data_IF_660895062903
#
_entry.id   IF_660895062903
#
_cell.length_a   1.000
_cell.length_b   1.000
_cell.length_c   1.000
_cell.angle_alpha   90.00
_cell.angle_beta   90.00
_cell.angle_gamma   90.00
#
_symmetry.space_group_name_H-M   'P 1'
#
loop_
_entity.id
_entity.type
_entity.pdbx_description
1 polymer ?
#
# COMPACT_ATOMS: atom_id res chain seq x y z
N UNK A 1 3.36 21.07 3.11
CA UNK A 1 3.21 20.27 3.57
C UNK A 1 4.36 18.89 4.02
N UNK A 2 4.39 18.43 5.41
CA UNK A 2 5.05 17.30 5.68
C UNK A 2 4.77 16.50 5.39
N UNK A 3 6.01 15.40 4.88
CA UNK A 3 6.04 14.06 4.19
C UNK A 3 5.42 13.35 5.34
N UNK A 4 4.18 12.63 4.78
CA UNK A 4 3.60 11.45 6.43
C UNK A 4 5.01 10.69 6.45
N UNK A 5 4.93 10.21 8.05
CA UNK A 5 5.92 9.10 8.77
C UNK A 5 5.75 7.41 7.65
N UNK A 6 4.53 7.41 7.37
CA UNK A 6 4.56 5.98 6.86
C UNK A 6 5.22 6.16 5.24
N UNK A 7 4.94 7.45 4.48
CA UNK A 7 5.25 7.41 3.54
C UNK A 7 7.01 7.51 3.58
N UNK A 8 7.81 8.42 4.50
CA UNK A 8 9.11 8.44 4.78
C UNK A 8 10.01 7.09 5.10
N UNK A 9 9.34 6.31 5.98
CA UNK A 9 9.58 5.28 6.08
C UNK A 9 9.87 3.91 5.18
N UNK A 10 8.93 3.95 3.93
CA UNK A 10 9.24 3.18 2.89
C UNK A 10 9.76 3.93 1.76
N UNK A 11 9.58 4.96 1.82
CA UNK A 11 10.68 5.52 0.81
C UNK A 11 12.14 5.76 0.88
N UNK A 12 12.52 5.50 2.07
CA UNK A 12 14.18 5.84 2.99
C UNK A 12 14.52 3.94 3.24
N UNK A 13 13.56 3.31 3.43
CA UNK A 13 14.06 2.33 4.12
C UNK A 13 13.91 0.59 3.56
N UNK A 14 12.70 0.98 2.26
CA UNK A 14 12.09 -0.31 1.80
C UNK A 14 11.87 -0.27 0.21
N UNK A 15 13.44 -0.40 -0.37
CA UNK A 15 13.27 -0.91 -2.02
C UNK A 15 12.05 -1.71 -2.21
N UNK A 16 11.53 -1.73 -3.32
CA UNK A 16 10.54 -2.37 -3.72
C UNK A 16 10.82 -4.14 -3.47
N UNK A 17 11.43 -4.53 -3.50
CA UNK A 17 12.50 -6.19 -3.38
C UNK A 17 12.53 -6.41 -1.60
N UNK A 18 12.48 -5.37 -1.14
CA UNK A 18 12.72 -5.68 0.44
C UNK A 18 11.26 -5.88 1.35
N UNK A 19 9.82 -4.83 0.41
CA UNK A 19 8.64 -4.89 1.34
C UNK A 19 7.93 -6.39 1.79
N UNK A 20 8.36 -7.31 0.67
CA UNK A 20 7.54 -8.32 1.41
C UNK A 20 8.43 -9.29 2.86
N UNK A 21 9.78 -9.01 2.49
CA UNK A 21 10.48 -9.43 3.93
C UNK A 21 10.22 -8.15 5.26
N UNK A 22 9.62 -7.17 4.66
CA UNK A 22 9.51 -6.21 5.68
C UNK A 22 7.96 -6.83 6.97
N UNK A 23 7.40 -7.06 5.73
CA UNK A 23 5.51 -7.09 5.90
C UNK A 23 5.76 -8.84 6.74
N UNK A 24 6.66 -9.34 5.92
CA UNK A 24 6.60 -10.71 6.99
C UNK A 24 7.40 -10.69 7.99
N UNK A 25 8.57 -9.87 8.33
CA UNK A 25 8.92 -9.62 10.06
C UNK A 25 7.66 -8.99 10.67
N UNK A 26 7.53 -8.09 10.33
CA UNK A 26 6.30 -6.68 10.97
C UNK A 26 4.94 -8.03 11.03
N UNK A 27 4.85 -8.90 10.79
CA UNK A 27 3.67 -9.92 10.77
C UNK A 27 4.64 -10.67 11.84
N UNK A 28 5.29 -10.96 12.10
CA UNK A 28 6.04 -11.93 12.85
C UNK A 28 6.08 -11.49 14.88
N UNK A 29 6.65 -9.63 13.92
CA UNK A 29 6.76 -8.93 15.24
C UNK A 29 5.32 -8.66 16.27
N UNK A 30 4.50 -8.29 15.26
CA UNK A 30 3.32 -8.21 15.90
C UNK A 30 2.62 -9.71 16.95
N UNK A 31 2.77 -10.46 16.10
CA UNK A 31 2.15 -11.80 16.62
C UNK A 31 2.92 -11.63 18.00
N UNK A 32 4.07 -11.74 17.97
CA UNK A 32 5.37 -11.69 19.13
C UNK A 32 5.07 -10.53 20.40
N UNK A 33 4.66 -9.76 19.84
CA UNK A 33 4.33 -8.54 21.29
C UNK A 33 2.97 -8.55 21.07
N UNK A 34 1.41 -9.02 20.50
CA UNK A 34 0.75 -9.26 20.75
C UNK A 34 -0.03 -10.44 21.95
N UNK A 35 1.42 -11.62 21.79
CA UNK A 35 1.69 -13.19 22.22
C UNK A 35 2.81 -12.58 23.25
N UNK A 36 3.14 -11.40 24.00
CA UNK A 36 3.91 -11.12 25.24
C UNK A 36 3.31 -11.88 26.79
N UNK A 37 2.73 -13.19 27.02
CA UNK A 37 1.89 -13.70 27.95
C UNK A 37 2.78 -15.09 28.33
N UNK A 38 2.78 -15.20 29.66
CA UNK A 38 3.26 -16.14 29.93
C UNK A 38 2.81 -17.94 29.69
N UNK A 39 1.43 -17.78 28.86
CA UNK A 39 0.80 -18.96 28.62
C UNK A 39 1.25 -19.07 27.19
N UNK A 40 0.88 -20.47 26.70
CA UNK A 40 1.20 -20.66 25.07
C UNK A 40 0.04 -20.53 24.42
N UNK A 41 0.22 -19.59 23.80
CA UNK A 41 -0.97 -19.31 23.23
C UNK A 41 -1.08 -19.96 21.64
N UNK A 42 -1.97 -20.24 20.72
CA UNK A 42 -1.55 -20.81 19.40
C UNK A 42 -1.80 -20.04 18.52
N UNK A 43 -0.60 -20.32 17.58
CA UNK A 43 0.26 -19.56 16.33
C UNK A 43 -1.29 -18.56 15.43
N UNK A 44 -1.05 -17.54 15.00
CA UNK A 44 -2.11 -17.32 14.53
C UNK A 44 -1.42 -16.88 13.23
N UNK A 45 -2.02 -17.78 12.48
CA UNK A 45 -1.75 -18.46 11.29
C UNK A 45 -2.54 -17.73 10.28
N UNK A 46 -2.25 -17.05 8.76
CA UNK A 46 -2.89 -17.03 7.24
C UNK A 46 -4.59 -17.74 7.70
N UNK A 47 -4.21 -18.63 7.22
CA UNK A 47 -5.50 -19.71 7.50
C UNK A 47 -6.66 -19.14 8.55
N UNK A 48 -5.93 -19.64 9.53
CA UNK A 48 -7.02 -18.88 10.84
C UNK A 48 -7.16 -17.59 10.83
N UNK A 49 -6.68 -16.72 10.02
CA UNK A 49 -7.14 -15.02 9.96
C UNK A 49 -8.35 -15.19 8.68
N UNK A 50 -7.89 -15.92 7.65
CA UNK A 50 -8.78 -16.13 6.14
C UNK A 50 -10.42 -17.00 7.23
N UNK A 51 -10.10 -17.81 7.70
CA UNK A 51 -11.08 -18.73 8.94
C UNK A 51 -11.95 -17.65 9.30
N UNK A 52 -11.15 -16.77 10.29
CA UNK A 52 -11.96 -16.21 10.81
C UNK A 52 -13.01 -14.75 10.01
N UNK A 53 -12.38 -14.51 9.35
CA UNK A 53 -13.04 -13.29 8.42
C UNK A 53 -14.06 -14.12 7.31
N UNK A 54 -14.04 -15.26 7.21
CA UNK A 54 -15.12 -15.92 6.36
C UNK A 54 -16.02 -16.25 7.73
N UNK A 55 -15.72 -17.04 8.95
CA UNK A 55 -16.84 -17.50 9.66
C UNK A 55 -17.56 -15.75 10.73
N UNK A 56 -17.03 -14.88 10.77
CA UNK A 56 -17.56 -13.55 11.09
C UNK A 56 -18.89 -13.18 10.02
N UNK A 57 -18.94 -13.63 8.30
CA UNK A 57 -19.72 -12.96 7.28
C UNK A 57 -18.88 -12.00 7.15
N UNK A 58 -17.78 -11.21 7.32
CA UNK A 58 -17.32 -9.62 7.50
C UNK A 58 -17.03 -9.39 5.92
N UNK A 59 -16.66 -10.34 5.29
CA UNK A 59 -16.27 -10.26 3.22
C UNK A 59 -16.32 -12.03 3.22
N UNK A 60 -16.94 -11.54 1.72
CA UNK A 60 -17.41 -12.87 0.89
C UNK A 60 -16.21 -13.45 0.20
N UNK A 61 -16.00 -14.75 -0.63
CA UNK A 61 -14.80 -15.50 -0.75
C UNK A 61 -14.26 -14.76 -2.37
N UNK A 62 -15.10 -14.49 -2.99
CA UNK A 62 -14.89 -13.87 -4.86
C UNK A 62 -13.61 -12.40 -3.81
N UNK A 63 -14.44 -11.16 -3.08
CA UNK A 63 -13.34 -10.60 -2.71
C UNK A 63 -12.57 -10.72 -1.99
N UNK A 64 -12.65 -11.86 -1.09
CA UNK A 64 -10.85 -12.29 -1.00
C UNK A 64 -9.96 -12.67 -1.56
N UNK A 65 -10.45 -13.62 -2.66
CA UNK A 65 -9.86 -14.11 -3.80
C UNK A 65 -9.40 -12.88 -5.14
N UNK A 66 -9.96 -12.14 -5.15
CA UNK A 66 -9.74 -10.83 -5.95
C UNK A 66 -8.53 -9.82 -5.00
N UNK A 67 -8.88 -10.21 -3.87
CA UNK A 67 -7.39 -9.25 -3.01
C UNK A 67 -6.28 -10.34 -3.22
N UNK A 68 -6.79 -11.27 -3.39
CA UNK A 68 -5.10 -12.06 -3.28
C UNK A 68 -4.31 -11.82 -4.28
N UNK A 69 -5.09 -12.21 -5.62
CA UNK A 69 -4.79 -11.97 -7.04
C UNK A 69 -4.44 -10.55 -7.22
N UNK A 70 -4.79 -9.24 -6.29
CA UNK A 70 -4.32 -8.19 -6.84
C UNK A 70 -2.70 -8.29 -6.11
N UNK A 71 -2.52 -8.53 -5.04
CA UNK A 71 -1.56 -8.82 -4.38
C UNK A 71 -0.16 -9.72 -4.67
N UNK A 72 -0.70 -10.58 -5.40
CA UNK A 72 0.23 -11.20 -6.00
C UNK A 72 0.39 -11.24 -7.34
N UNK A 73 -0.52 -10.18 -8.09
CA UNK A 73 -0.01 -9.52 -9.59
C UNK A 73 -0.43 -10.68 -10.33
N UNK A 74 -1.84 -10.80 -10.45
CA UNK A 74 -2.08 -12.01 -11.22
C UNK A 74 -1.23 -12.56 -12.80
N UNK A 75 -1.38 -13.93 -12.87
CA UNK A 75 -0.93 -14.41 -14.02
C UNK A 75 -0.19 -13.81 -15.57
N UNK A 76 0.19 -12.46 -15.19
CA UNK A 76 0.40 -11.63 -16.33
C UNK A 76 1.74 -11.13 -15.83
N UNK A 77 3.10 -11.33 -16.31
CA UNK A 77 4.07 -11.09 -15.67
C UNK A 77 4.23 -9.52 -16.27
N UNK A 78 3.83 -8.85 -16.12
CA UNK A 78 4.01 -7.07 -16.40
C UNK A 78 3.97 -6.36 -14.83
N UNK A 79 5.64 -6.61 -14.31
CA UNK A 79 6.62 -6.09 -13.91
C UNK A 79 5.98 -4.63 -13.48
N UNK A 80 5.79 -4.20 -12.22
CA UNK A 80 5.55 -2.99 -11.43
C UNK A 80 3.67 -3.34 -11.06
N UNK A 81 3.13 -3.35 -11.38
CA UNK A 81 1.46 -3.88 -10.77
C UNK A 81 1.50 -3.96 -8.99
N UNK A 82 1.91 -5.15 -9.21
CA UNK A 82 1.93 -6.40 -7.58
C UNK A 82 2.82 -5.17 -6.66
N UNK A 83 4.19 -5.12 -7.24
CA UNK A 83 4.89 -4.58 -6.28
C UNK A 83 4.25 -3.19 -5.69
N UNK A 84 3.76 -2.43 -6.69
CA UNK A 84 2.84 -0.68 -6.43
C UNK A 84 1.70 -1.24 -5.58
N UNK A 85 0.79 -2.43 -5.59
CA UNK A 85 -0.07 -2.39 -4.55
C UNK A 85 0.53 -3.02 -3.25
N UNK A 86 1.56 -3.61 -3.20
CA UNK A 86 2.31 -4.01 -1.85
C UNK A 86 2.72 -2.47 -0.96
N UNK A 87 3.32 -1.84 -1.73
CA UNK A 87 3.75 -1.20 -1.47
C UNK A 87 2.79 -0.05 -0.74
N UNK A 88 1.46 0.45 -1.99
CA UNK A 88 0.45 0.95 -1.15
C UNK A 88 -0.56 0.36 -0.24
N UNK A 89 -0.58 -0.77 -0.22
CA UNK A 89 -1.55 -1.33 0.73
C UNK A 89 -0.73 -1.65 2.14
N UNK A 90 1.03 -1.68 2.35
CA UNK A 90 1.70 -1.19 3.71
C UNK A 90 1.46 0.12 3.88
N UNK A 91 1.36 0.87 3.14
CA UNK A 91 1.37 2.51 3.62
C UNK A 91 -0.03 2.91 4.34
N UNK A 92 -1.25 2.33 3.10
CA UNK A 92 -2.77 2.51 4.02
C UNK A 92 -2.79 2.03 5.35
N UNK A 93 -2.05 0.19 5.66
CA UNK A 93 -2.16 -0.26 6.39
C UNK A 93 -1.62 0.31 7.79
N UNK A 94 -0.08 0.91 7.60
CA UNK A 94 0.94 1.70 8.41
C UNK A 94 0.11 2.83 9.15
N UNK A 95 -0.13 3.97 7.97
CA UNK A 95 -1.30 5.23 8.09
C UNK A 95 -2.59 4.93 9.30
N UNK A 96 -3.40 4.00 9.00
CA UNK A 96 -4.59 3.41 9.36
C UNK A 96 -3.96 2.80 11.06
N UNK A 97 -2.98 1.87 10.78
CA UNK A 97 -2.78 1.43 12.60
C UNK A 97 -1.80 2.37 13.14
N UNK A 98 -1.23 3.61 12.47
CA UNK A 98 -0.27 4.55 13.33
C UNK A 98 1.12 3.71 13.38
N UNK A 99 0.81 2.38 12.94
CA UNK A 99 2.48 1.74 13.29
C UNK A 99 3.91 2.42 13.00
N UNK A 100 3.64 3.45 11.57
CA UNK A 100 4.81 4.07 11.77
C UNK A 100 5.44 5.00 12.29
N UNK A 101 4.59 5.16 13.71
CA UNK A 101 5.24 5.92 14.92
C UNK A 101 5.65 5.18 15.51
N UNK A 102 6.11 3.85 15.53
CA UNK A 102 6.37 3.14 16.28
C UNK A 102 8.53 3.07 16.37
N UNK A 103 9.07 3.14 17.11
CA UNK A 103 10.59 3.21 16.65
C UNK A 103 10.55 2.26 16.29
N UNK A 104 10.50 1.02 17.39
CA UNK A 104 10.53 -0.60 16.45
C UNK A 104 10.68 -0.99 15.23
N UNK A 105 9.39 -0.76 14.96
CA UNK A 105 9.09 -0.92 13.34
C UNK A 105 9.63 0.22 12.17
N UNK A 106 9.78 1.41 12.90
CA UNK A 106 11.11 1.93 12.15
C UNK A 106 12.24 1.44 11.98
N UNK A 107 12.87 0.70 13.25
CA UNK A 107 14.49 0.21 13.26
C UNK A 107 13.74 -1.44 12.44
N UNK A 108 12.75 -1.90 12.57
CA UNK A 108 12.68 -3.09 11.79
C UNK A 108 12.62 -2.98 10.47
N UNK A 109 11.60 -1.89 9.65
CA UNK A 109 12.22 -1.38 8.11
C UNK A 109 13.45 -1.19 7.87
N UNK A 110 14.07 -0.62 8.92
CA UNK A 110 15.86 -0.10 8.24
C UNK A 110 16.42 -1.46 8.45
N UNK A 111 16.44 -2.88 8.89
CA UNK A 111 16.71 -3.99 9.58
C UNK A 111 16.48 -4.63 8.05
N UNK A 112 15.30 -4.77 7.95
CA UNK A 112 14.86 -5.15 6.46
C UNK A 112 14.89 -4.50 4.98
N UNK A 113 15.58 -3.35 4.93
CA UNK A 113 16.03 -2.83 3.84
C UNK A 113 17.42 -2.73 3.77
N UNK A 114 18.37 -3.67 4.94
CA UNK A 114 19.41 -3.98 4.51
C UNK A 114 19.92 -5.18 4.86
N UNK A 115 18.72 -6.19 4.66
CA UNK A 115 19.23 -8.02 4.74
C UNK A 115 18.79 -8.14 3.10
N UNK A 116 19.96 -9.07 3.02
CA UNK A 116 19.69 -9.80 1.54
C UNK A 116 18.28 -9.87 1.11
N UNK A 117 18.13 -9.92 -0.10
CA UNK A 117 17.20 -10.59 -0.56
C UNK A 117 16.96 -12.23 -0.65
N UNK A 118 15.81 -12.03 0.11
CA UNK A 118 15.46 -13.35 0.17
C UNK A 118 14.03 -13.56 -0.89
N UNK A 119 14.57 -14.43 -2.17
CA UNK A 119 13.64 -15.38 -3.07
C UNK A 119 12.77 -15.83 -2.06
N UNK A 120 11.27 -15.91 -2.71
CA UNK A 120 10.33 -16.49 -2.16
C UNK A 120 9.26 -16.17 -0.53
N UNK A 121 9.65 -15.20 -0.26
CA UNK A 121 8.69 -14.86 0.58
C UNK A 121 7.46 -14.84 0.22
N UNK A 122 6.45 -14.97 0.80
CA UNK A 122 4.79 -14.95 0.74
C UNK A 122 4.45 -13.84 2.06
N UNK A 123 3.82 -12.87 1.10
CA UNK A 123 3.11 -11.70 2.60
C UNK A 123 1.79 -12.70 2.93
N UNK A 124 2.05 -12.41 4.49
CA UNK A 124 0.53 -13.24 5.20
C UNK A 124 -0.33 -11.93 5.30
N UNK A 125 -0.88 -11.60 4.27
CA UNK A 125 -1.90 -11.07 4.36
C UNK A 125 -2.87 -11.09 4.88
N UNK A 126 -4.14 -12.01 5.05
CA UNK A 126 -5.01 -12.01 5.92
C UNK A 126 -4.53 -11.67 7.41
N UNK A 127 -3.18 -12.50 8.24
CA UNK A 127 -2.71 -12.67 8.88
C UNK A 127 -2.21 -11.37 9.78
N UNK A 128 -1.11 -10.26 8.86
CA UNK A 128 -0.89 -9.21 8.82
C UNK A 128 -2.30 -7.75 9.15
N UNK A 129 -3.12 -8.07 7.85
CA UNK A 129 -3.95 -6.94 8.16
C UNK A 129 -4.52 -7.03 9.38
N UNK A 130 -5.09 -8.08 10.10
CA UNK A 130 -6.03 -8.75 11.26
C UNK A 130 -5.21 -8.04 12.46
N UNK A 131 -3.84 -8.93 12.44
CA UNK A 131 -3.18 -8.78 13.74
C UNK A 131 -2.70 -6.94 13.69
N UNK A 132 -2.42 -6.48 12.73
CA UNK A 132 -2.26 -4.58 12.72
C UNK A 132 -3.15 -4.15 13.33
N UNK A 133 -4.67 -4.07 13.07
CA UNK A 133 -5.64 -3.83 13.62
C UNK A 133 -5.64 -4.27 15.18
N UNK A 134 -5.36 -5.44 15.69
CA UNK A 134 -5.27 -6.18 16.66
C UNK A 134 -4.50 -5.22 17.87
N UNK A 135 -3.39 -4.74 16.98
CA UNK A 135 -2.31 -4.22 17.83
C UNK A 135 -2.79 -2.95 18.30
N UNK A 136 -3.27 -1.93 16.94
CA UNK A 136 -3.72 -0.59 17.28
C UNK A 136 -4.66 -0.58 18.34
N UNK A 137 -5.50 -1.87 18.67
CA UNK A 137 -6.27 -2.40 19.83
C UNK A 137 -6.53 -2.31 21.07
N UNK A 138 -5.16 -3.50 21.08
CA UNK A 138 -4.67 -3.50 22.62
C UNK A 138 -4.99 -4.51 22.59
N UNK A 139 -5.36 -5.62 21.17
CA UNK A 139 -6.59 -6.73 21.40
C UNK A 139 -5.67 -8.37 21.19
N UNK A 140 -5.79 -9.16 22.26
CA UNK A 140 -5.09 -9.95 21.92
C UNK A 140 -5.59 -10.97 21.26
N UNK A 141 -4.32 -11.99 20.24
CA UNK A 141 -4.71 -13.03 19.22
C UNK A 141 -5.50 -13.96 19.88
N UNK A 142 -5.18 -14.41 20.97
CA UNK A 142 -5.94 -16.19 21.41
C UNK A 142 -6.93 -15.92 21.47
N UNK A 143 -8.05 -14.97 21.73
CA UNK A 143 -9.16 -14.72 21.78
C UNK A 143 -9.67 -14.42 20.13
N UNK A 144 -9.17 -14.29 19.65
CA UNK A 144 -9.79 -14.56 17.99
C UNK A 144 -9.46 -15.69 17.37
N UNK A 145 -10.95 -16.53 17.30
CA UNK A 145 -11.07 -18.02 17.51
C UNK A 145 -12.16 -17.95 16.03
N UNK A 146 -11.51 -18.70 15.37
CA UNK A 146 -12.83 -18.97 14.14
C UNK A 146 -13.77 -19.63 14.47
N UNK A 147 -13.81 -20.89 15.28
CA UNK A 147 -14.60 -21.94 15.77
C UNK A 147 -16.07 -20.91 16.41
N UNK A 148 -15.60 -20.00 17.28
CA UNK A 148 -16.38 -18.74 18.16
C UNK A 148 -16.07 -17.45 17.51
N UNK A 149 -17.21 -17.41 16.28
CA UNK A 149 -16.83 -16.08 15.83
C UNK A 149 -17.42 -14.78 16.42
N UNK A 150 -16.22 -14.00 16.55
CA UNK A 150 -16.99 -12.59 17.45
C UNK A 150 -18.43 -11.83 16.82
N UNK A 151 -18.74 -11.48 17.90
CA UNK A 151 -19.88 -10.22 17.26
C UNK A 151 -20.24 -9.33 17.06
N UNK A 152 -20.61 -8.82 15.98
CA UNK A 152 -19.81 -7.59 14.75
C UNK A 152 -19.73 -6.34 15.62
N UNK A 153 -20.60 -6.01 17.03
CA UNK A 153 -20.43 -5.00 17.63
C UNK A 153 -19.59 -5.25 18.95
N UNK A 154 -18.52 -6.35 18.62
CA UNK A 154 -17.86 -7.10 19.61
C UNK A 154 -16.55 -6.26 19.39
N UNK A 155 -15.32 -5.54 20.47
CA UNK A 155 -14.15 -5.18 20.14
C UNK A 155 -13.32 -6.16 18.71
N UNK A 156 -13.70 -7.59 18.95
CA UNK A 156 -12.76 -8.60 18.12
C UNK A 156 -13.81 -8.38 16.81
N UNK A 157 -14.81 -7.57 16.84
CA UNK A 157 -15.41 -7.96 15.67
C UNK A 157 -15.09 -6.76 14.71
N UNK A 158 -15.35 -5.69 15.50
CA UNK A 158 -14.87 -4.13 14.87
C UNK A 158 -13.31 -4.76 14.54
N UNK A 159 -12.35 -5.33 14.99
CA UNK A 159 -11.23 -5.36 14.54
C UNK A 159 -11.27 -6.18 12.97
N UNK A 160 -11.96 -7.18 13.08
CA UNK A 160 -12.58 -8.12 12.35
C UNK A 160 -12.77 -7.28 10.61
N UNK A 161 -14.40 -6.69 10.99
CA UNK A 161 -14.53 -5.41 10.27
C UNK A 161 -13.55 -4.40 9.78
N UNK A 162 -12.75 -4.09 10.32
CA UNK A 162 -11.19 -2.77 9.92
C UNK A 162 -10.67 -3.38 8.81
N UNK A 163 -10.26 -4.89 8.82
CA UNK A 163 -9.11 -5.59 8.52
C UNK A 163 -9.98 -6.17 7.04
N UNK A 164 -11.24 -6.61 7.32
CA UNK A 164 -12.22 -5.84 5.95
C UNK A 164 -12.45 -5.12 4.81
N UNK A 165 -12.45 -4.01 5.66
CA UNK A 165 -12.54 -2.69 5.14
C UNK A 165 -11.58 -2.46 4.14
N UNK A 166 -10.63 -2.60 4.99
CA UNK A 166 -8.90 -2.59 4.40
C UNK A 166 -8.82 -3.00 3.02
N UNK A 167 -9.42 -4.15 3.23
CA UNK A 167 -8.87 -5.37 1.79
C UNK A 167 -10.20 -4.74 0.81
N UNK A 168 -11.04 -4.32 1.06
CA UNK A 168 -12.46 -3.58 0.41
C UNK A 168 -11.40 -2.44 -0.61
N UNK A 169 -11.14 -1.40 0.53
CA UNK A 169 -10.30 -0.26 -0.21
C UNK A 169 -9.53 -0.93 -1.17
N UNK A 170 -8.60 -1.48 -0.93
CA UNK A 170 -7.53 -2.18 -1.67
C UNK A 170 -7.68 -2.35 -3.10
N UNK A 171 -9.29 -3.07 -3.42
CA UNK A 171 -9.89 -3.94 -4.84
C UNK A 171 -10.92 -2.64 -5.52
N UNK A 172 -11.20 -1.48 -4.21
CA UNK A 172 -12.43 -1.10 -5.11
C UNK A 172 -11.71 0.88 -5.03
N UNK A 173 -10.37 0.77 -4.88
CA UNK A 173 -9.75 1.85 -5.47
C UNK A 173 -9.41 2.30 -7.35
N UNK A 174 -9.46 2.82 -7.95
CA UNK A 174 -9.37 3.23 -9.45
C UNK A 174 -7.94 3.01 -9.89
N UNK A 175 -7.71 2.62 -10.93
CA UNK A 175 -6.56 2.16 -11.05
C UNK A 175 -5.78 3.55 -11.41
N UNK A 176 -6.49 4.42 -11.79
CA UNK A 176 -5.72 6.45 -11.86
C UNK A 176 -5.51 6.89 -10.35
N UNK A 177 -6.07 6.65 -9.44
CA UNK A 177 -5.58 7.03 -8.76
C UNK A 177 -4.84 6.65 -7.90
N UNK A 178 -4.77 4.31 -8.07
CA UNK A 178 -3.70 3.81 -7.31
C UNK A 178 -2.37 4.03 -8.11
N UNK A 179 -2.43 4.35 -9.44
CA UNK A 179 -1.53 5.09 -10.19
C UNK A 179 -0.36 5.90 -9.83
N UNK A 180 -1.69 6.98 -9.18
CA UNK A 180 -0.68 8.60 -8.84
C UNK A 180 -0.24 8.37 -7.33
N UNK A 181 -0.57 7.49 -6.29
CA UNK A 181 -0.31 7.00 -5.21
C UNK A 181 0.82 6.43 -5.16
N UNK A 182 0.93 5.07 -6.09
CA UNK A 182 2.10 4.42 -6.17
C UNK A 182 3.57 5.63 -6.55
N UNK A 183 3.26 6.20 -8.00
CA UNK A 183 4.10 7.41 -8.06
C UNK A 183 4.45 7.92 -7.02
N UNK A 184 3.67 8.47 -5.94
CA UNK A 184 3.91 9.32 -5.55
C UNK A 184 4.62 8.81 -3.73
N UNK A 185 4.26 7.77 -3.90
CA UNK A 185 5.28 6.47 -3.07
C UNK A 185 6.34 6.28 -2.96
N UNK A 186 6.93 5.84 -4.66
CA UNK A 186 8.02 5.22 -5.33
C UNK A 186 9.14 6.93 -5.19
N UNK A 187 8.47 7.77 -5.42
CA UNK A 187 8.94 9.21 -5.57
C UNK A 187 9.91 9.57 -4.30
N UNK A 188 10.78 9.05 -4.02
CA UNK A 188 12.23 9.71 -2.79
C UNK A 188 12.25 10.94 -3.26
N UNK A 189 12.10 11.99 -2.70
CA UNK A 189 11.49 13.16 -3.02
C UNK A 189 13.44 13.84 -2.34
N UNK A 190 14.29 13.17 -2.61
CA UNK A 190 16.09 13.53 -2.26
C UNK A 190 16.70 12.75 -3.19
N UNK A 191 17.66 13.19 -4.09
CA UNK A 191 19.14 12.82 -4.51
C UNK A 191 19.33 11.41 -4.95
N UNK A 192 18.10 10.91 -5.94
CA UNK A 192 19.94 10.35 -6.67
C UNK A 192 20.47 11.16 -7.27
N UNK A 193 21.83 9.90 -7.11
CA UNK A 193 23.09 11.11 -7.58
C UNK A 193 22.78 11.23 -8.93
N UNK A 194 22.10 12.24 -9.24
CA UNK A 194 22.11 12.43 -11.01
C UNK A 194 20.39 13.18 -11.08
N UNK A 195 19.74 13.37 -10.48
CA UNK A 195 18.32 13.80 -10.69
C UNK A 195 18.63 15.33 -10.58
N UNK A 196 18.25 16.17 -11.64
CA UNK A 196 18.61 17.86 -11.22
C UNK A 196 17.17 18.07 -10.65
N UNK A 197 17.10 18.85 -9.54
CA UNK A 197 16.08 19.48 -8.89
C UNK A 197 15.84 21.23 -9.98
N UNK A 198 15.12 21.73 -10.24
CA UNK A 198 14.66 22.75 -10.16
C UNK A 198 15.54 23.48 -10.30
N UNK A 199 16.46 23.73 -8.75
CA UNK A 199 17.08 24.85 -8.72
C UNK A 199 18.80 24.35 -8.92
N UNK A 200 18.74 23.12 -9.76
CA UNK A 200 20.22 22.86 -10.06
C UNK A 200 20.31 22.58 -11.68
N UNK A 201 19.45 22.63 -12.33
CA UNK A 201 18.57 22.76 -14.11
C UNK A 201 19.78 24.35 -13.87
N UNK A 202 20.85 24.05 -14.72
CA UNK A 202 21.86 25.08 -15.53
C UNK A 202 20.84 25.85 -15.90
N UNK A 203 20.81 27.20 -15.74
CA UNK A 203 20.17 28.67 -16.17
C UNK A 203 20.34 27.94 -17.90
N UNK A 204 19.36 27.59 -18.59
CA UNK A 204 19.16 27.50 -19.86
C UNK A 204 20.12 28.35 -20.53
N UNK A 205 21.24 28.93 -21.52
CA UNK A 205 21.58 30.04 -22.42
C UNK A 205 20.33 30.45 -22.98
N UNK A 206 20.08 31.34 -23.41
CA UNK A 206 18.65 31.78 -23.72
C UNK A 206 18.84 31.14 -25.30
N UNK A 207 17.89 30.13 -25.44
CA UNK A 207 17.38 29.36 -26.73
C UNK A 207 17.46 30.53 -27.97
N UNK A 208 18.82 29.91 -28.85
CA UNK A 208 18.61 30.57 -29.83
C UNK A 208 17.15 30.82 -30.99
N UNK A 209 16.87 32.26 -31.55
CA UNK A 209 15.48 32.28 -31.86
C UNK A 209 15.21 30.70 -33.25
N UNK A 210 14.25 30.21 -32.93
CA UNK A 210 13.86 29.39 -33.76
C UNK A 210 13.18 29.82 -35.45
N UNK A 211 14.02 29.40 -36.15
CA UNK A 211 13.38 29.95 -37.97
C UNK A 211 12.57 29.94 -37.92
N UNK A 212 11.63 30.56 -38.53
CA UNK A 212 10.51 31.17 -38.64
C UNK A 212 9.84 30.06 -39.26
N UNK A 213 10.42 28.45 -40.37
CA UNK A 213 9.38 27.77 -41.03
C UNK A 213 9.31 26.48 -40.12
N UNK A 214 10.00 26.51 -38.39
CA UNK A 214 9.88 25.34 -37.84
C UNK A 214 8.46 25.36 -36.93
N UNK A 215 7.70 26.01 -36.85
CA UNK A 215 6.25 25.82 -36.57
C UNK A 215 5.22 25.16 -37.15
N UNK A 216 4.92 24.15 -36.34
CA UNK A 216 3.65 23.46 -36.77
C UNK A 216 2.30 24.19 -37.45
N UNK A 217 1.68 24.31 -38.48
CA UNK A 217 0.64 25.20 -39.03
C UNK A 217 0.03 24.86 -37.68
N UNK A 218 -0.69 25.74 -37.51
CA UNK A 218 -2.17 25.82 -36.52
C UNK A 218 -3.26 25.72 -37.12
N UNK A 219 -4.58 24.84 -36.94
CA UNK A 219 -5.45 24.91 -37.52
C UNK A 219 -6.04 26.33 -36.93
N UNK A 220 -6.09 27.15 -38.66
CA UNK A 220 -7.43 27.98 -38.40
C UNK A 220 -9.09 27.91 -38.40
N UNK A 221 -9.73 27.69 -37.70
CA UNK A 221 -11.05 27.43 -37.70
C UNK A 221 -11.63 29.03 -37.55
N UNK A 222 -11.99 29.40 -38.51
CA UNK A 222 -13.35 30.29 -38.97
C UNK A 222 -14.66 29.88 -38.29
N UNK A 223 -15.20 31.35 -37.29
CA UNK A 223 -16.50 31.26 -37.09
C UNK A 223 -17.07 31.11 -38.15
N UNK A 224 -18.04 30.27 -38.57
CA UNK A 224 -18.83 30.15 -39.51
C UNK A 224 -20.12 30.63 -38.89
N UNK A 225 -20.48 31.88 -39.23
CA UNK A 225 -21.63 32.44 -38.73
C UNK A 225 -22.97 31.80 -39.35
N UNK A 226 -23.73 31.02 -38.20
CA UNK A 226 -25.01 30.52 -38.24
C UNK A 226 -25.92 31.23 -38.71
N UNK A 227 -26.25 31.52 -40.35
CA UNK A 227 -27.06 31.73 -40.66
C UNK A 227 -28.66 31.07 -40.25
N UNK A 228 -29.08 31.15 -39.26
CA UNK A 228 -30.47 30.92 -39.52
C UNK A 228 -31.00 32.23 -38.80
N UNK A 229 -30.81 32.73 -39.65
CA UNK A 229 -31.86 34.28 -39.87
C UNK A 229 -32.18 34.41 -41.16
N UNK A 230 -32.92 33.59 -42.08
CA UNK A 230 -34.14 33.98 -43.57
C UNK A 230 -35.41 33.00 -43.25
N UNK A 231 -36.54 33.73 -42.98
CA UNK A 231 -37.75 33.66 -42.92
C UNK A 231 -38.40 33.08 -41.90
#
# INVERSE_FOLDING_TARGET
MMPDLAQQLLQNHLPDDHLAVFAHRLTEWLITDLNRSDEPVPDFTDSRAKALLRAANVIDDPTLHDFVKRMEGGETPALSNAEGAVRLALYDLLTETKLATDNEVQALAAVSGSTPEIENITIVWFALSIVAHAWKSGYPLHQLDPASPPGEYSPAGQIVKRAATFMRQQITRSATERDKLVRKLAYTGGAAPGTPSLDNMAQEPPAAPVPPHYRSPIPVRYPEVARDTLH
#
